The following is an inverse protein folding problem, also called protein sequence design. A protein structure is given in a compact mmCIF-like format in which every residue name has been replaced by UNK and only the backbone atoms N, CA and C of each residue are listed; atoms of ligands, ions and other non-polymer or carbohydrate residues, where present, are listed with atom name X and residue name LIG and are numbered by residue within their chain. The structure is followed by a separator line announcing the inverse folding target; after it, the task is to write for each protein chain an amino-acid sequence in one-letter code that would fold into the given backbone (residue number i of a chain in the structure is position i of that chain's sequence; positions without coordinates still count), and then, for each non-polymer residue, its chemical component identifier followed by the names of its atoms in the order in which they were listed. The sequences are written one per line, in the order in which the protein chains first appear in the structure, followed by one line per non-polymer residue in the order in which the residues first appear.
data_IF_622983448375
#
_entry.id   IF_622983448375
#
_cell.length_a   1.000
_cell.length_b   1.000
_cell.length_c   1.000
_cell.angle_alpha   90.00
_cell.angle_beta   90.00
_cell.angle_gamma   90.00
#
_symmetry.space_group_name_H-M   'P 1'
#
loop_
_entity.id
_entity.type
_entity.pdbx_description
1 polymer ?
#
# COMPACT_ATOMS: atom_id res chain seq x y z
N UNK A 1 5.21 48.15 2.35
CA UNK A 1 4.73 46.69 1.67
C UNK A 1 5.87 46.30 0.99
N UNK A 2 6.51 45.02 1.99
CA UNK A 2 7.67 44.25 1.17
C UNK A 2 7.49 43.23 0.03
N UNK A 3 8.26 43.87 -1.04
CA UNK A 3 8.75 42.95 -2.14
C UNK A 3 8.17 41.90 -2.04
N UNK A 4 9.07 40.92 -1.07
CA UNK A 4 8.28 39.75 -0.82
C UNK A 4 6.70 38.92 -0.82
N UNK A 5 6.22 39.85 -0.39
CA UNK A 5 4.52 39.61 -0.62
C UNK A 5 3.99 39.43 -1.97
N UNK A 6 4.64 40.31 -2.40
CA UNK A 6 3.59 40.31 -4.15
C UNK A 6 4.33 39.37 -4.69
N UNK A 7 5.76 39.05 -4.86
CA UNK A 7 6.05 37.70 -5.83
C UNK A 7 5.29 36.28 -5.26
N UNK A 8 4.64 36.07 -4.58
CA UNK A 8 4.14 34.78 -3.83
C UNK A 8 2.65 34.66 -4.14
N UNK A 9 2.20 36.13 -4.28
CA UNK A 9 1.00 36.22 -4.78
C UNK A 9 1.16 36.25 -6.36
N UNK A 10 1.79 36.48 -7.15
CA UNK A 10 1.74 36.27 -8.38
C UNK A 10 2.59 35.12 -8.86
N UNK A 11 3.37 33.97 -8.50
CA UNK A 11 3.24 32.88 -8.37
C UNK A 11 1.82 31.89 -8.07
N UNK A 12 1.22 32.64 -7.39
CA UNK A 12 0.32 31.47 -6.72
C UNK A 12 -0.86 31.90 -8.12
N UNK A 13 -0.87 33.12 -8.80
CA UNK A 13 -1.75 33.67 -10.33
C UNK A 13 -1.22 32.66 -10.99
N UNK A 14 -0.15 32.68 -11.38
CA UNK A 14 0.57 32.05 -12.37
C UNK A 14 0.34 30.81 -12.70
N UNK A 15 0.49 29.81 -11.58
CA UNK A 15 0.49 28.46 -11.26
C UNK A 15 -0.90 27.63 -11.49
N UNK A 16 -2.18 28.42 -11.13
CA UNK A 16 -3.91 28.72 -11.63
C UNK A 16 -3.98 29.31 -12.98
N UNK A 17 -3.31 29.59 -13.44
CA UNK A 17 -4.33 30.73 -14.44
C UNK A 17 -3.52 29.71 -15.99
N UNK A 18 -2.68 28.86 -16.20
CA UNK A 18 -2.39 28.42 -17.78
C UNK A 18 -3.42 27.91 -18.50
N UNK A 19 -5.07 27.30 -17.96
CA UNK A 19 -5.86 26.30 -18.32
C UNK A 19 -6.92 28.02 -18.89
N UNK A 20 -6.68 28.95 -18.32
CA UNK A 20 -7.61 30.07 -18.82
C UNK A 20 -7.12 31.17 -19.15
N UNK A 21 -6.36 31.55 -20.42
CA UNK A 21 -6.18 32.12 -21.19
C UNK A 21 -7.18 33.65 -21.24
N UNK A 22 -8.18 33.96 -20.71
CA UNK A 22 -9.34 34.38 -20.86
C UNK A 22 -9.53 35.20 -19.35
N UNK A 23 -9.11 35.10 -18.15
CA UNK A 23 -9.09 35.49 -16.87
C UNK A 23 -8.45 37.21 -16.52
N UNK A 24 -7.54 37.49 -17.43
CA UNK A 24 -6.77 38.42 -16.95
C UNK A 24 -7.66 39.95 -17.61
N UNK A 25 -9.11 39.75 -17.91
CA UNK A 25 -9.37 40.85 -18.40
C UNK A 25 -10.15 41.31 -17.50
N UNK A 26 -10.35 41.04 -15.92
CA UNK A 26 -11.67 41.02 -15.02
C UNK A 26 -10.49 41.59 -13.71
N UNK A 27 -9.33 41.55 -13.96
CA UNK A 27 -8.64 42.48 -12.70
C UNK A 27 -8.59 43.92 -12.69
N UNK A 28 -8.56 44.57 -12.35
CA UNK A 28 -7.97 46.11 -12.04
C UNK A 28 -6.19 45.72 -11.91
N UNK A 29 -5.42 46.66 -12.98
CA UNK A 29 -3.83 46.71 -12.75
C UNK A 29 -4.19 48.00 -11.83
N UNK A 30 -2.88 47.53 -10.98
CA UNK A 30 -2.52 48.84 -10.53
C UNK A 30 -0.88 49.66 -11.43
N UNK A 31 -0.99 51.04 -10.55
CA UNK A 31 -0.31 51.71 -11.52
C UNK A 31 0.65 52.29 -10.63
N UNK A 32 2.26 52.27 -10.45
CA UNK A 32 3.30 52.24 -9.33
C UNK A 32 3.09 53.56 -9.68
N UNK A 33 3.36 54.15 -7.88
CA UNK A 33 3.26 55.20 -7.34
C UNK A 33 1.77 56.07 -7.11
N UNK A 34 0.84 55.47 -7.43
CA UNK A 34 -0.69 55.92 -7.88
C UNK A 34 -1.17 55.26 -6.20
N UNK A 35 -1.97 55.75 -5.25
CA UNK A 35 -2.91 55.02 -4.28
C UNK A 35 -4.21 53.84 -5.29
N UNK A 36 -4.04 53.62 -4.41
CA UNK A 36 -5.16 52.36 -4.88
C UNK A 36 -6.15 52.75 -3.58
N UNK A 37 -7.44 52.65 -5.15
CA UNK A 37 -8.96 52.55 -4.17
C UNK A 37 -9.03 51.38 -3.65
N UNK A 38 -10.08 51.31 -1.99
CA UNK A 38 -10.20 50.19 -1.53
C UNK A 38 -11.00 49.34 -2.01
N UNK A 39 -12.27 50.17 -2.60
CA UNK A 39 -13.13 49.36 -3.68
C UNK A 39 -12.79 48.73 -4.87
N UNK A 40 -11.68 49.20 -5.26
CA UNK A 40 -10.74 48.50 -6.62
C UNK A 40 -9.92 47.14 -6.18
N UNK A 41 -9.43 47.58 -4.90
CA UNK A 41 -8.45 46.04 -4.11
C UNK A 41 -9.58 44.99 -4.09
N UNK A 42 -10.88 45.33 -3.33
CA UNK A 42 -11.40 44.60 -2.40
C UNK A 42 -12.42 43.96 -3.75
N UNK A 43 -12.32 44.79 -4.81
CA UNK A 43 -12.76 43.97 -5.99
C UNK A 43 -12.36 42.68 -6.52
N UNK A 44 -10.88 43.39 -6.48
CA UNK A 44 -10.53 42.09 -7.31
C UNK A 44 -10.12 40.41 -6.47
N UNK A 45 -10.22 40.96 -4.75
CA UNK A 45 -10.65 40.12 -3.93
C UNK A 45 -11.86 39.34 -4.17
N UNK A 46 -12.65 39.57 -4.03
CA UNK A 46 -13.85 39.06 -4.78
C UNK A 46 -13.97 38.80 -5.81
N UNK A 47 -13.37 38.89 -6.80
CA UNK A 47 -13.42 38.21 -8.08
C UNK A 47 -12.44 37.13 -7.60
N UNK A 48 -11.21 37.39 -7.35
CA UNK A 48 -10.66 35.78 -6.58
C UNK A 48 -11.26 35.13 -5.89
N UNK A 49 -11.79 35.25 -5.09
CA UNK A 49 -12.62 34.80 -4.51
C UNK A 49 -14.23 33.70 -5.12
N UNK A 50 -14.50 34.24 -6.02
CA UNK A 50 -15.33 34.30 -7.15
C UNK A 50 -15.21 33.26 -7.79
N UNK A 51 -13.72 32.95 -7.78
CA UNK A 51 -12.81 31.64 -8.93
C UNK A 51 -12.45 31.10 -7.68
N UNK A 52 -11.83 31.20 -6.53
CA UNK A 52 -11.77 30.26 -5.51
C UNK A 52 -12.96 28.86 -5.70
N UNK A 53 -14.48 29.83 -5.43
CA UNK A 53 -15.47 29.15 -5.18
C UNK A 53 -15.58 28.30 -6.18
N UNK A 54 -15.27 28.62 -7.56
CA UNK A 54 -15.77 28.07 -9.01
C UNK A 54 -14.73 26.83 -9.07
N UNK A 55 -13.93 26.90 -8.53
CA UNK A 55 -13.17 25.96 -8.35
C UNK A 55 -12.87 24.69 -7.41
N UNK A 56 -13.57 25.49 -6.15
CA UNK A 56 -14.13 24.60 -5.31
C UNK A 56 -15.84 23.74 -5.47
N UNK A 57 -16.32 23.99 -6.17
CA UNK A 57 -17.74 24.04 -6.82
C UNK A 57 -17.17 21.97 -7.31
N UNK A 58 -17.69 21.43 -6.72
CA UNK A 58 -17.60 19.97 -7.25
C UNK A 58 -18.68 20.02 -8.22
N UNK A 59 -18.25 19.12 -9.56
CA UNK A 59 -18.81 18.77 -10.52
C UNK A 59 -19.51 17.58 -10.52
N UNK A 60 -20.45 17.17 -10.35
CA UNK A 60 -21.11 15.99 -10.10
C UNK A 60 -21.80 15.19 -11.74
N UNK A 61 -21.39 13.92 -12.14
CA UNK A 61 -22.42 13.60 -13.15
C UNK A 61 -22.51 12.23 -12.94
N UNK A 62 -23.70 11.91 -13.38
CA UNK A 62 -24.48 10.81 -13.77
C UNK A 62 -23.99 9.59 -14.76
N UNK A 63 -23.46 8.18 -14.51
CA UNK A 63 -22.88 7.94 -15.74
C UNK A 63 -23.61 6.36 -15.82
N UNK A 64 -24.88 5.89 -16.75
CA UNK A 64 -24.91 4.84 -16.89
C UNK A 64 -24.31 3.79 -17.77
N UNK A 65 -23.71 2.59 -16.99
CA UNK A 65 -23.26 1.83 -18.41
C UNK A 65 -23.42 0.85 -19.03
N UNK A 66 -25.16 0.94 -18.12
CA UNK A 66 -26.26 -0.39 -18.49
C UNK A 66 -26.60 0.08 -19.94
N UNK A 67 -26.51 1.51 -20.43
CA UNK A 67 -27.29 1.44 -22.07
C UNK A 67 -25.85 1.91 -22.75
N UNK A 68 -24.59 2.39 -22.22
CA UNK A 68 -23.50 2.54 -23.30
C UNK A 68 -22.31 1.90 -22.42
N UNK A 69 -21.36 0.36 -22.19
CA UNK A 69 -20.50 0.39 -21.30
C UNK A 69 -19.29 1.40 -21.36
N UNK A 70 -18.94 1.81 -22.55
CA UNK A 70 -17.73 2.82 -22.49
C UNK A 70 -18.59 4.38 -21.72
N UNK A 71 -19.22 4.52 -21.14
CA UNK A 71 -19.55 6.13 -20.72
C UNK A 71 -18.82 6.82 -19.92
N UNK A 72 -18.28 6.06 -18.90
CA UNK A 72 -17.30 6.13 -17.71
C UNK A 72 -15.88 6.62 -18.14
N UNK A 73 -15.28 5.79 -19.33
CA UNK A 73 -14.12 5.61 -20.26
C UNK A 73 -14.13 7.23 -20.82
N UNK A 74 -15.19 7.44 -21.85
CA UNK A 74 -15.93 8.46 -22.35
C UNK A 74 -15.48 9.90 -21.95
N UNK A 75 -16.05 9.42 -20.63
CA UNK A 75 -16.20 10.90 -19.74
C UNK A 75 -14.71 11.38 -19.01
N UNK A 76 -14.11 10.18 -19.05
CA UNK A 76 -12.90 10.62 -18.06
C UNK A 76 -11.92 11.33 -19.24
N UNK A 77 -11.37 10.60 -20.38
CA UNK A 77 -11.08 10.78 -21.33
C UNK A 77 -11.41 12.49 -22.10
N UNK A 78 -12.76 12.92 -21.70
CA UNK A 78 -12.98 14.04 -22.65
C UNK A 78 -12.88 15.07 -20.89
N UNK A 79 -12.81 14.63 -20.11
CA UNK A 79 -12.96 15.59 -18.37
C UNK A 79 -11.26 16.24 -18.50
N UNK A 80 -11.68 17.39 -19.26
CA UNK A 80 -10.85 19.00 -19.29
C UNK A 80 -10.96 19.43 -17.82
N UNK A 81 -12.25 19.48 -17.19
CA UNK A 81 -12.34 20.72 -15.87
C UNK A 81 -11.82 20.82 -14.91
N UNK A 82 -11.94 22.02 -14.57
CA UNK A 82 -10.95 22.54 -13.72
C UNK A 82 -11.68 21.79 -11.94
N UNK A 83 -11.23 21.35 -11.05
CA UNK A 83 -11.68 21.00 -9.61
C UNK A 83 -12.17 19.92 -9.77
N UNK A 84 -12.66 19.49 -8.82
CA UNK A 84 -12.95 18.32 -8.31
C UNK A 84 -14.14 17.54 -8.82
N UNK A 85 -14.44 16.39 -9.17
CA UNK A 85 -15.60 15.25 -9.87
C UNK A 85 -15.54 14.25 -9.14
N UNK A 86 -16.86 14.55 -9.17
CA UNK A 86 -17.82 12.76 -8.56
C UNK A 86 -18.45 12.57 -10.07
N UNK A 87 -18.37 11.10 -10.19
CA UNK A 87 -19.03 10.13 -10.92
C UNK A 87 -19.65 8.89 -10.52
N UNK A 88 -21.14 9.24 -10.47
CA UNK A 88 -22.16 8.41 -10.05
C UNK A 88 -22.27 7.06 -11.26
N UNK A 89 -21.87 6.05 -10.87
CA UNK A 89 -21.78 5.13 -12.24
C UNK A 89 -22.97 3.82 -11.80
N UNK A 90 -23.66 3.64 -12.56
CA UNK A 90 -24.78 2.57 -12.81
C UNK A 90 -24.25 1.50 -13.74
N UNK A 91 -24.99 0.68 -13.52
CA UNK A 91 -24.30 -0.75 -14.67
C UNK A 91 -22.96 -1.12 -14.77
N UNK A 92 -22.67 -2.03 -15.29
CA UNK A 92 -20.88 -2.34 -16.17
C UNK A 92 -20.53 -1.22 -16.70
N UNK A 93 -19.21 -1.01 -16.78
CA UNK A 93 -18.38 -0.51 -17.58
C UNK A 93 -16.82 -1.33 -17.76
N UNK A 94 -16.86 -1.32 -19.41
CA UNK A 94 -15.36 -1.86 -19.17
C UNK A 94 -14.49 -1.15 -19.29
N UNK A 95 -13.34 -1.83 -18.91
CA UNK A 95 -11.80 -0.99 -18.80
C UNK A 95 -11.24 -1.40 -20.28
N UNK A 96 -10.31 -0.82 -20.54
CA UNK A 96 -9.68 -0.10 -18.71
C UNK A 96 -9.84 1.28 -18.79
N UNK A 97 -10.38 1.55 -17.16
CA UNK A 97 -10.69 3.00 -16.96
C UNK A 97 -9.60 3.72 -16.88
N UNK A 98 -9.07 4.80 -17.65
CA UNK A 98 -7.76 5.51 -18.06
C UNK A 98 -8.11 6.65 -16.80
N UNK A 99 -7.49 7.09 -15.69
CA UNK A 99 -7.65 8.56 -14.58
C UNK A 99 -6.62 8.74 -15.12
N UNK A 100 -6.51 9.93 -15.92
CA UNK A 100 -4.96 11.12 -15.34
C UNK A 100 -5.95 12.24 -14.52
N UNK A 101 -6.93 12.36 -14.88
CA UNK A 101 -7.49 13.78 -14.50
C UNK A 101 -7.19 13.27 -12.38
N UNK A 102 -7.03 14.97 -12.35
CA UNK A 102 -6.86 14.79 -10.35
C UNK A 102 -8.21 14.91 -9.72
N UNK A 103 -8.09 15.05 -8.44
CA UNK A 103 -9.42 15.12 -7.40
C UNK A 103 -10.83 14.40 -8.10
N UNK A 104 -10.62 12.99 -8.73
CA UNK A 104 -11.79 12.35 -9.15
C UNK A 104 -12.76 11.20 -8.02
N UNK A 105 -13.34 11.38 -7.93
CA UNK A 105 -14.75 10.38 -7.13
C UNK A 105 -15.17 9.50 -8.13
N UNK A 106 -15.38 8.29 -7.98
CA UNK A 106 -15.84 7.15 -8.94
C UNK A 106 -17.01 6.67 -7.79
N UNK A 107 -18.03 6.89 -7.45
CA UNK A 107 -19.19 5.77 -6.62
C UNK A 107 -19.99 5.07 -7.62
N UNK A 108 -20.00 3.77 -6.87
CA UNK A 108 -21.17 2.86 -7.71
C UNK A 108 -20.28 1.94 -8.98
N UNK A 109 -21.37 1.38 -9.53
CA UNK A 109 -20.89 0.50 -10.76
C UNK A 109 -20.27 -0.50 -10.54
N UNK A 110 -19.42 -1.34 -11.87
CA UNK A 110 -18.83 -2.51 -11.91
C UNK A 110 -18.20 -2.05 -12.96
N UNK A 111 -16.46 -2.61 -12.75
CA UNK A 111 -15.68 -2.25 -14.01
C UNK A 111 -15.06 -3.61 -14.21
N UNK A 112 -15.12 -4.23 -15.63
CA UNK A 112 -14.89 -5.68 -16.24
C UNK A 112 -13.68 -5.02 -17.12
N UNK A 113 -12.36 -5.33 -16.51
CA UNK A 113 -11.24 -5.23 -17.05
C UNK A 113 -11.28 -5.64 -18.29
N UNK A 114 -10.94 -5.37 -19.42
CA UNK A 114 -10.10 -5.72 -21.13
C UNK A 114 -8.68 -6.11 -21.19
N UNK A 115 -8.64 -6.66 -22.10
CA UNK A 115 -7.22 -7.17 -22.47
C UNK A 115 -6.18 -6.27 -23.32
N UNK A 116 -5.63 -5.58 -22.64
CA UNK A 116 -4.38 -4.82 -22.73
C UNK A 116 -2.70 -5.54 -23.02
N UNK A 117 -2.33 -5.52 -24.20
CA UNK A 117 -1.00 -6.04 -24.49
C UNK A 117 -0.61 -7.15 -23.99
N UNK A 118 -1.78 -8.20 -24.19
CA UNK A 118 -2.06 -9.33 -22.93
C UNK A 118 -2.56 -9.44 -21.64
N UNK A 119 -2.49 -8.41 -20.86
CA UNK A 119 -2.96 -8.14 -19.60
C UNK A 119 -4.28 -7.86 -19.48
N UNK A 120 -5.00 -8.27 -18.38
CA UNK A 120 -6.50 -8.21 -18.29
C UNK A 120 -6.34 -6.66 -16.93
N UNK A 121 -6.41 -5.67 -17.40
CA UNK A 121 -6.59 -4.54 -16.77
C UNK A 121 -8.21 -3.96 -16.55
N UNK A 122 -8.37 -3.49 -15.70
CA UNK A 122 -9.40 -3.15 -15.18
C UNK A 122 -9.95 -1.08 -15.16
N UNK A 123 -8.33 -0.78 -14.92
CA UNK A 123 -8.17 0.70 -14.37
C UNK A 123 -6.77 1.08 -14.46
N UNK A 124 -6.64 2.15 -15.26
CA UNK A 124 -5.10 2.27 -15.17
C UNK A 124 -5.02 4.03 -14.69
N UNK A 125 -4.98 4.54 -12.99
CA UNK A 125 -4.49 5.53 -12.61
C UNK A 125 -3.50 5.79 -12.71
N UNK A 126 -2.55 6.85 -12.97
CA UNK A 126 -1.66 7.86 -13.37
C UNK A 126 -1.62 9.53 -13.30
N UNK A 127 -0.31 9.99 -12.75
CA UNK A 127 -0.15 11.45 -13.80
C UNK A 127 -0.45 12.35 -12.49
N UNK A 128 -0.04 12.24 -11.17
CA UNK A 128 0.41 12.60 -9.60
C UNK A 128 -1.36 13.17 -9.55
N UNK A 129 -2.28 12.17 -9.32
CA UNK A 129 -4.07 11.96 -8.73
C UNK A 129 -4.45 11.49 -8.06
N UNK A 130 -5.39 12.46 -7.25
CA UNK A 130 -5.95 11.79 -6.24
C UNK A 130 -7.36 11.22 -6.55
N UNK A 131 -7.13 10.05 -6.41
CA UNK A 131 -8.84 9.10 -6.58
C UNK A 131 -9.61 9.05 -5.31
N UNK A 132 -10.48 9.09 -5.37
CA UNK A 132 -11.74 7.98 -4.63
C UNK A 132 -12.62 7.17 -5.24
N UNK A 133 -12.22 5.89 -4.64
CA UNK A 133 -13.35 4.83 -5.25
C UNK A 133 -14.16 4.16 -4.31
N UNK A 134 -15.88 4.67 -4.45
CA UNK A 134 -16.52 4.05 -3.63
C UNK A 134 -17.65 3.22 -3.95
N UNK A 135 -18.19 1.89 -3.17
CA UNK A 135 -18.74 1.18 -3.88
C UNK A 135 -18.78 0.48 -5.44
N UNK A 136 -17.33 0.43 -5.46
CA UNK A 136 -16.95 0.37 -6.63
C UNK A 136 -16.59 -1.53 -6.94
N UNK A 137 -17.40 -2.16 -7.80
CA UNK A 137 -16.91 -3.80 -8.23
C UNK A 137 -16.50 -3.91 -9.52
N UNK A 138 -14.87 -3.61 -9.25
CA UNK A 138 -14.02 -4.51 -9.79
C UNK A 138 -14.69 -5.91 -10.33
N UNK A 139 -15.10 -6.58 -11.18
CA UNK A 139 -15.63 -7.96 -11.67
C UNK A 139 -14.07 -8.49 -12.19
N UNK A 140 -13.14 -8.20 -13.17
CA UNK A 140 -11.80 -8.75 -13.71
C UNK A 140 -11.25 -7.71 -13.87
N UNK A 141 -10.00 -8.42 -14.15
CA UNK A 141 -8.68 -7.31 -13.81
C UNK A 141 -8.26 -6.45 -13.38
N UNK A 142 -6.79 -5.97 -13.64
CA UNK A 142 -6.17 -5.36 -12.57
C UNK A 142 -6.26 -4.04 -11.96
N UNK A 143 -5.73 -3.21 -11.16
CA UNK A 143 -6.09 -1.53 -10.76
C UNK A 143 -4.26 -1.34 -10.42
N UNK A 144 -3.93 -0.84 -12.05
CA UNK A 144 -2.27 -0.13 -11.80
C UNK A 144 -2.12 1.34 -11.35
N UNK A 145 -1.67 1.61 -10.17
CA UNK A 145 -1.49 2.59 -9.97
C UNK A 145 -0.17 3.45 -9.81
N UNK A 146 -0.30 4.38 -10.93
CA UNK A 146 1.78 4.81 -11.10
C UNK A 146 1.79 6.00 -11.05
N UNK A 147 3.21 6.56 -10.61
CA UNK A 147 3.21 8.32 -11.37
C UNK A 147 2.59 9.08 -9.93
N UNK A 148 3.23 8.66 -9.33
CA UNK A 148 2.92 9.99 -7.68
C UNK A 148 1.28 10.14 -7.06
N UNK A 149 1.00 9.01 -7.94
CA UNK A 149 -0.82 8.88 -7.24
C UNK A 149 -1.30 8.13 -6.01
N UNK A 150 -2.86 9.05 -5.60
CA UNK A 150 -2.43 8.90 -4.21
C UNK A 150 -4.50 8.34 -4.49
N UNK A 151 -4.35 7.18 -4.21
CA UNK A 151 -6.01 6.12 -3.92
C UNK A 151 -6.47 5.57 -3.09
N UNK A 152 -7.76 6.08 -2.97
CA UNK A 152 -8.42 6.00 -1.39
C UNK A 152 -9.34 4.85 -2.29
N UNK A 153 -9.44 3.60 -2.10
CA UNK A 153 -10.77 2.21 -1.60
C UNK A 153 -11.86 2.39 -0.30
N UNK A 154 -13.08 2.70 -0.81
CA UNK A 154 -13.85 3.10 0.22
C UNK A 154 -14.94 2.10 -0.37
N UNK A 155 -14.88 0.67 0.24
CA UNK A 155 -16.20 -0.30 -0.27
C UNK A 155 -15.94 -0.85 -1.37
N UNK A 156 -14.26 -1.22 -1.93
CA UNK A 156 -14.34 -1.75 -3.27
C UNK A 156 -13.85 -3.19 -3.15
N UNK A 157 -14.38 -3.96 -4.31
CA UNK A 157 -14.77 -5.33 -4.06
C UNK A 157 -13.87 -5.64 -5.28
N UNK A 158 -12.90 -6.95 -5.20
CA UNK A 158 -11.97 -6.92 -5.85
C UNK A 158 -11.82 -8.30 -7.17
N UNK A 159 -11.67 -8.39 -7.53
CA UNK A 159 -11.59 -9.97 -8.61
C UNK A 159 -10.81 -10.42 -7.88
N UNK A 160 -11.44 -12.14 -7.85
CA UNK A 160 -10.79 -12.92 -7.17
C UNK A 160 -9.06 -13.53 -7.97
N UNK A 161 -7.89 -13.19 -7.90
CA UNK A 161 -6.75 -13.03 -8.34
C UNK A 161 -6.77 -14.32 -8.97
N UNK A 162 -5.50 -14.64 -10.38
CA UNK A 162 -5.29 -15.33 -10.86
C UNK A 162 -3.94 -16.02 -10.40
N UNK A 163 -3.78 -17.44 -10.61
CA UNK A 163 -2.26 -18.27 -10.37
C UNK A 163 -1.33 -17.09 -11.00
N UNK A 164 -0.04 -17.12 -11.31
CA UNK A 164 0.78 -16.11 -12.05
C UNK A 164 2.18 -17.34 -12.62
N UNK A 165 2.44 -18.24 -11.76
CA UNK A 165 2.31 -19.65 -12.14
C UNK A 165 1.60 -20.56 -11.35
N UNK A 166 1.41 -21.70 -11.90
CA UNK A 166 0.07 -22.83 -11.23
C UNK A 166 1.16 -23.58 -9.90
N UNK A 167 2.53 -23.44 -10.37
CA UNK A 167 3.45 -24.23 -9.95
C UNK A 167 4.55 -24.00 -8.75
N UNK A 168 4.57 -22.44 -8.34
CA UNK A 168 4.82 -21.22 -7.90
C UNK A 168 3.85 -21.23 -6.27
N UNK A 169 2.39 -20.73 -6.58
CA UNK A 169 1.18 -20.73 -5.87
C UNK A 169 1.30 -18.87 -5.27
N UNK A 170 2.14 -18.32 -6.52
CA UNK A 170 1.89 -16.79 -6.48
C UNK A 170 1.11 -16.06 -7.31
N UNK A 171 -0.19 -15.04 -7.10
CA UNK A 171 -1.20 -14.68 -7.35
C UNK A 171 -0.53 -13.56 -7.96
N UNK A 172 -1.24 -13.26 -9.45
CA UNK A 172 -1.16 -12.27 -10.49
C UNK A 172 -1.78 -11.01 -9.35
N UNK A 173 -0.76 -9.98 -9.59
CA UNK A 173 -1.02 -9.04 -8.82
C UNK A 173 -2.37 -8.58 -9.33
N UNK A 174 -3.59 -8.05 -8.72
CA UNK A 174 -5.14 -7.14 -9.04
C UNK A 174 -4.75 -6.08 -9.06
N UNK A 175 -4.03 -5.71 -7.46
CA UNK A 175 -3.90 -3.68 -7.40
C UNK A 175 -2.36 -4.12 -7.75
N UNK A 176 -1.92 -2.82 -8.62
CA UNK A 176 -0.55 -3.33 -8.66
C UNK A 176 -0.31 -1.59 -8.21
N UNK A 177 1.23 -1.47 -8.05
CA UNK A 177 1.73 0.16 -7.25
C UNK A 177 2.55 0.77 -7.68
N UNK A 178 3.43 1.54 -8.44
CA UNK A 178 4.60 2.16 -8.69
C UNK A 178 4.84 3.26 -8.22
N UNK A 179 5.72 3.88 -7.18
CA UNK A 179 6.15 5.19 -6.85
C UNK A 179 5.15 6.15 -6.37
N UNK A 180 3.18 5.30 -5.88
CA UNK A 180 1.83 6.22 -5.39
C UNK A 180 1.50 5.29 -3.94
N UNK A 181 0.83 5.99 -3.99
CA UNK A 181 0.11 5.44 -2.54
C UNK A 181 -1.40 5.40 -2.56
N UNK A 182 -1.79 4.29 -1.63
CA UNK A 182 -2.98 3.30 -1.18
C UNK A 182 -3.66 3.41 -0.49
N UNK A 183 -4.76 3.71 0.11
CA UNK A 183 -5.61 3.85 1.17
C UNK A 183 -6.81 3.16 1.01
N UNK A 184 -7.01 1.60 2.02
CA UNK A 184 -8.09 1.12 1.55
C UNK A 184 -8.46 1.50 3.68
N UNK A 185 -9.90 1.86 3.25
CA UNK A 185 -10.64 2.47 4.32
C UNK A 185 -11.63 2.24 5.03
N UNK A 186 -12.47 1.20 3.94
CA UNK A 186 -13.62 0.55 4.14
C UNK A 186 -13.64 -0.80 3.17
N UNK A 187 -14.47 -1.45 4.02
CA UNK A 187 -15.10 -2.74 3.19
C UNK A 187 -13.93 -4.34 3.34
N UNK A 188 -14.25 -5.37 2.58
CA UNK A 188 -13.31 -6.04 2.68
C UNK A 188 -11.74 -6.18 2.01
N UNK A 189 -10.90 -6.70 2.48
CA UNK A 189 -9.57 -7.18 2.52
C UNK A 189 -9.79 -8.54 1.40
N UNK A 190 -10.58 -8.95 1.35
CA UNK A 190 -10.92 -10.65 0.00
C UNK A 190 -10.30 -9.96 -1.14
N UNK A 191 -9.90 -11.35 -1.58
CA UNK A 191 -9.00 -11.05 -2.97
C UNK A 191 -8.18 -10.31 -3.34
N UNK A 192 -7.34 -9.44 -2.50
CA UNK A 192 -7.08 -8.56 -2.23
C UNK A 192 -5.14 -9.11 -3.03
N UNK A 193 -4.62 -9.14 -3.91
CA UNK A 193 -3.48 -9.42 -4.38
C UNK A 193 -2.44 -8.44 -4.69
N UNK A 194 -1.72 -8.00 -3.95
CA UNK A 194 -0.90 -6.49 -3.81
C UNK A 194 0.45 -6.29 -4.12
N UNK A 195 0.47 -5.90 -5.47
CA UNK A 195 2.00 -5.23 -5.05
C UNK A 195 2.46 -3.93 -4.93
N UNK A 196 3.31 -3.61 -4.38
CA UNK A 196 3.46 -2.52 -4.13
C UNK A 196 4.99 -1.84 -4.62
N UNK A 197 5.49 -1.57 -5.32
CA UNK A 197 6.58 -1.17 -5.73
C UNK A 197 7.19 0.11 -6.02
N UNK A 198 9.07 0.52 -6.00
CA UNK A 198 8.82 1.75 -6.34
C UNK A 198 8.83 3.26 -4.96
N UNK A 199 9.49 3.22 -4.13
CA UNK A 199 8.94 4.04 -3.58
C UNK A 199 7.23 4.05 -3.20
N UNK A 200 6.88 3.52 -2.74
CA UNK A 200 5.07 3.10 -2.33
C UNK A 200 4.52 3.08 -0.96
N UNK A 201 3.57 3.96 -1.12
CA UNK A 201 3.13 3.78 0.66
C UNK A 201 1.58 2.90 0.57
N UNK A 202 1.44 1.91 1.51
CA UNK A 202 -0.03 1.99 1.68
C UNK A 202 -0.34 1.58 2.71
N UNK A 203 -1.44 1.99 3.25
CA UNK A 203 -3.16 2.40 4.66
C UNK A 203 -3.72 1.34 4.54
N UNK A 204 -3.60 0.05 5.62
CA UNK A 204 -5.04 -0.86 5.56
C UNK A 204 -5.92 0.07 6.85
N UNK A 205 -6.52 0.97 6.67
CA UNK A 205 -7.40 1.39 7.91
C UNK A 205 -7.73 0.14 8.80
N UNK A 206 -8.25 0.22 10.15
CA UNK A 206 -9.20 -0.05 11.08
C UNK A 206 -10.56 -0.40 10.22
N UNK A 207 -10.87 -1.43 10.83
CA UNK A 207 -12.36 -2.34 10.31
C UNK A 207 -12.92 -2.31 9.66
N UNK A 208 -11.40 -3.17 8.53
CA UNK A 208 -11.14 -4.04 7.18
C UNK A 208 -11.48 -5.41 7.37
N UNK A 209 -12.70 -5.86 7.04
CA UNK A 209 -12.90 -7.47 7.05
C UNK A 209 -12.49 -7.90 6.10
N UNK A 210 -12.62 -9.65 6.06
CA UNK A 210 -11.77 -10.39 4.85
C UNK A 210 -10.64 -10.80 5.11
N UNK A 211 -9.67 -11.28 3.78
CA UNK A 211 -8.04 -11.91 4.37
C UNK A 211 -7.30 -11.62 2.62
N UNK A 212 -6.53 -10.86 2.85
CA UNK A 212 -5.67 -10.74 1.42
C UNK A 212 -5.42 -12.23 0.70
N UNK A 213 -5.28 -12.11 -0.17
CA UNK A 213 -4.63 -13.50 -0.65
C UNK A 213 -3.10 -13.31 -1.15
N UNK A 214 -2.76 -12.22 -1.14
CA UNK A 214 -0.98 -12.18 -0.71
C UNK A 214 -0.79 -10.49 -0.79
N UNK A 215 0.22 -10.19 -0.27
CA UNK A 215 0.93 -8.75 -0.18
C UNK A 215 2.56 -8.65 -0.60
N UNK A 216 3.06 -7.99 -1.38
CA UNK A 216 3.91 -7.93 -1.73
C UNK A 216 4.39 -6.42 -1.64
N UNK A 217 5.43 -6.08 -1.05
CA UNK A 217 6.09 -4.79 -0.95
C UNK A 217 7.73 -4.88 -0.96
N UNK A 218 8.10 -4.02 -2.00
CA UNK A 218 9.02 -4.30 -2.80
C UNK A 218 10.00 -3.15 -2.86
N UNK A 219 10.88 -2.99 -3.47
CA UNK A 219 11.59 -1.59 -3.93
C UNK A 219 11.87 -0.29 -2.84
N UNK A 220 11.62 -0.05 -1.91
CA UNK A 220 11.53 0.89 -1.13
C UNK A 220 10.11 0.92 -0.38
N UNK A 221 9.31 0.38 -0.57
CA UNK A 221 8.03 0.65 -0.16
C UNK A 221 7.72 0.53 1.23
N UNK A 222 6.25 0.49 1.36
CA UNK A 222 5.95 0.46 2.98
C UNK A 222 4.41 0.15 2.90
N UNK A 223 4.27 -0.80 3.92
CA UNK A 223 2.69 -0.85 4.14
C UNK A 223 2.39 -0.85 6.16
N UNK A 224 1.34 0.14 6.35
CA UNK A 224 1.25 0.20 7.47
C UNK A 224 0.08 -0.34 7.96
N UNK A 225 -0.54 -1.51 8.47
CA UNK A 225 -1.55 -1.88 8.78
C UNK A 225 -2.27 -1.60 10.28
N UNK A 226 -3.90 -1.08 10.39
CA UNK A 226 -4.06 -0.78 11.28
C UNK A 226 -5.35 -1.72 11.67
N UNK A 227 -5.20 -2.85 10.82
CA UNK A 227 -6.46 -4.21 10.81
C UNK A 227 -6.01 -5.03 11.94
N UNK A 228 -6.78 -5.00 12.77
CA UNK A 228 -6.71 -5.22 14.54
C UNK A 228 -6.31 -6.92 14.39
N UNK A 229 -6.62 -7.75 12.87
CA UNK A 229 -6.39 -9.12 12.92
C UNK A 229 -5.96 -8.89 11.44
N UNK A 230 -4.79 -9.25 10.46
CA UNK A 230 -4.38 -8.90 9.16
C UNK A 230 -4.11 -10.70 8.89
N UNK A 231 -4.97 -11.27 8.42
CA UNK A 231 -4.95 -12.71 8.33
C UNK A 231 -4.19 -12.90 6.47
N UNK A 232 -3.54 -12.53 5.95
CA UNK A 232 -3.15 -12.74 4.51
C UNK A 232 -2.99 -14.46 4.20
N UNK A 233 -3.86 -15.15 3.23
CA UNK A 233 -3.80 -16.70 3.55
C UNK A 233 -2.79 -17.24 2.71
N UNK A 234 -1.92 -16.59 1.66
CA UNK A 234 -0.80 -16.89 0.64
C UNK A 234 0.16 -15.86 1.56
N UNK A 235 1.04 -15.69 0.67
CA UNK A 235 2.65 -15.07 0.85
C UNK A 235 2.29 -13.36 1.24
N UNK A 236 3.30 -13.56 2.52
CA UNK A 236 3.64 -12.24 2.85
C UNK A 236 5.16 -12.00 2.23
N UNK A 237 5.27 -10.77 1.75
CA UNK A 237 6.77 -10.87 0.75
C UNK A 237 7.29 -9.52 0.95
N UNK A 238 8.64 -9.74 1.54
CA UNK A 238 8.82 -8.10 1.72
C UNK A 238 10.22 -7.83 1.06
N UNK A 239 10.76 -7.17 -0.28
CA UNK A 239 12.33 -6.90 -0.81
C UNK A 239 12.66 -6.00 -1.00
N UNK A 240 13.72 -5.75 -1.49
CA UNK A 240 14.31 -4.32 -1.62
C UNK A 240 14.20 -3.07 -0.97
N UNK A 241 14.49 -3.24 0.15
CA UNK A 241 14.18 -2.12 1.38
C UNK A 241 13.05 -1.71 1.67
N UNK A 242 12.07 -3.06 1.74
CA UNK A 242 10.88 -2.81 1.75
C UNK A 242 10.13 -2.68 3.34
N UNK A 243 9.25 -2.26 3.75
CA UNK A 243 8.48 -2.24 5.16
C UNK A 243 7.12 -2.52 5.66
N UNK A 244 7.25 -3.08 6.63
CA UNK A 244 5.64 -3.66 7.17
C UNK A 244 5.66 -3.29 8.69
N UNK A 245 4.68 -2.77 8.82
CA UNK A 245 4.00 -2.52 10.37
C UNK A 245 2.53 -3.00 10.74
N UNK A 246 2.25 -3.72 11.58
CA UNK A 246 1.19 -4.42 11.84
C UNK A 246 0.81 -4.84 13.27
N UNK A 247 -0.02 -5.15 13.58
CA UNK A 247 -0.40 -5.31 15.17
C UNK A 247 -0.15 -7.38 15.53
N UNK A 248 -1.96 -7.44 14.91
CA UNK A 248 -1.48 -8.69 14.58
C UNK A 248 -1.93 -9.69 13.35
N UNK A 249 -1.00 -10.48 12.97
CA UNK A 249 -0.55 -10.63 11.35
C UNK A 249 -0.83 -11.85 11.47
N UNK A 250 -1.75 -12.77 10.37
CA UNK A 250 -1.30 -14.50 10.12
C UNK A 250 -0.79 -14.05 8.61
N UNK A 251 0.22 -15.29 7.84
CA UNK A 251 0.30 -15.14 6.37
C UNK A 251 0.16 -17.09 6.26
N UNK A 252 -0.10 -17.41 5.50
CA UNK A 252 0.37 -18.52 4.93
C UNK A 252 2.26 -19.16 4.94
N UNK A 253 2.83 -18.22 4.18
CA UNK A 253 4.15 -17.94 4.59
C UNK A 253 4.87 -16.52 4.46
N UNK A 254 5.87 -16.87 4.62
CA UNK A 254 6.91 -15.48 4.81
C UNK A 254 8.18 -15.38 4.20
N UNK A 255 8.23 -14.43 3.45
CA UNK A 255 10.04 -14.30 2.79
C UNK A 255 10.43 -12.78 3.10
N UNK A 256 10.88 -12.84 3.31
CA UNK A 256 11.66 -11.36 3.44
C UNK A 256 13.31 -11.19 2.99
N UNK A 257 13.81 -10.16 2.49
CA UNK A 257 14.93 -9.67 1.88
C UNK A 257 15.37 -8.45 1.93
N UNK A 258 16.85 -8.12 1.35
CA UNK A 258 17.78 -7.32 0.86
C UNK A 258 17.04 -5.95 1.71
N UNK A 259 17.86 -6.24 3.28
CA UNK A 259 17.26 -5.01 4.17
C UNK A 259 16.03 -4.43 4.23
N UNK A 260 15.10 -5.58 3.93
CA UNK A 260 13.59 -5.06 4.67
C UNK A 260 13.18 -5.31 6.38
N UNK A 261 12.23 -4.22 6.87
CA UNK A 261 11.77 -4.47 7.76
C UNK A 261 10.33 -5.02 7.99
N UNK A 262 10.04 -5.50 9.30
CA UNK A 262 9.29 -6.01 9.27
C UNK A 262 9.20 -5.99 11.07
N UNK A 263 7.60 -5.32 11.50
CA UNK A 263 7.36 -5.23 12.82
C UNK A 263 5.52 -5.55 12.83
N UNK A 264 5.63 -6.51 13.89
CA UNK A 264 4.55 -6.50 14.72
C UNK A 264 4.13 -6.82 16.01
N UNK A 265 2.88 -6.80 16.81
CA UNK A 265 2.82 -7.50 18.10
C UNK A 265 3.08 -8.93 18.27
N UNK A 266 1.95 -9.29 17.26
CA UNK A 266 1.74 -10.49 17.32
C UNK A 266 2.17 -11.43 15.22
N UNK A 267 2.82 -12.62 15.05
CA UNK A 267 2.80 -13.13 14.31
C UNK A 267 2.80 -14.58 14.29
N UNK A 268 2.05 -15.09 13.62
CA UNK A 268 1.88 -16.24 13.27
C UNK A 268 1.51 -16.96 11.56
N UNK A 269 2.19 -18.35 11.39
CA UNK A 269 2.46 -18.53 10.18
C UNK A 269 1.97 -19.98 10.35
N UNK A 270 0.99 -20.46 8.93
CA UNK A 270 1.20 -22.40 8.96
C UNK A 270 2.39 -22.47 8.05
N UNK A 271 2.95 -21.90 7.60
CA UNK A 271 4.08 -22.22 6.62
C UNK A 271 5.49 -21.79 6.94
N UNK A 272 6.44 -22.07 5.58
CA UNK A 272 7.60 -21.31 6.19
C UNK A 272 7.87 -19.38 6.24
N UNK A 273 8.96 -19.11 7.50
CA UNK A 273 9.38 -18.05 7.40
C UNK A 273 10.71 -17.88 7.54
N UNK A 274 11.17 -17.32 5.74
CA UNK A 274 12.31 -16.94 5.43
C UNK A 274 13.06 -15.94 5.55
N UNK A 275 14.03 -15.35 6.21
CA UNK A 275 14.63 -14.21 6.38
C UNK A 275 16.16 -14.45 5.81
N UNK A 276 16.10 -13.02 5.04
CA UNK A 276 17.36 -12.87 4.32
C UNK A 276 17.86 -11.45 4.17
N UNK A 277 19.48 -11.56 3.89
CA UNK A 277 19.81 -10.40 3.08
C UNK A 277 19.82 -9.13 4.01
N UNK A 278 20.15 -9.04 5.04
CA UNK A 278 20.26 -7.80 6.28
C UNK A 278 18.81 -7.48 6.74
N UNK A 279 17.76 -7.82 6.25
CA UNK A 279 16.47 -8.08 7.20
C UNK A 279 16.53 -8.01 8.87
N UNK A 280 15.45 -7.29 8.51
CA UNK A 280 15.44 -6.88 10.55
C UNK A 280 13.63 -7.52 10.83
N UNK A 281 13.26 -8.37 11.72
CA UNK A 281 12.48 -9.13 12.13
C UNK A 281 12.03 -8.87 13.63
N UNK A 282 11.08 -7.95 14.35
CA UNK A 282 10.82 -7.45 14.94
C UNK A 282 9.16 -7.85 15.85
N UNK A 283 9.12 -8.73 16.71
CA UNK A 283 8.13 -8.85 17.69
C UNK A 283 7.72 -8.40 18.86
N UNK A 284 6.82 -7.07 19.05
CA UNK A 284 6.95 -6.23 20.42
C UNK A 284 5.56 -6.35 20.66
N UNK A 285 5.65 -7.53 21.50
CA UNK A 285 4.77 -7.96 22.21
C UNK A 285 3.92 -6.85 23.67
N UNK A 286 3.30 -6.23 22.75
CA UNK A 286 2.63 -4.50 23.31
C UNK A 286 1.41 -5.34 24.32
N UNK A 287 0.77 -6.52 23.79
CA UNK A 287 -0.41 -6.93 24.46
C UNK A 287 -0.35 -8.36 25.34
N UNK A 288 0.92 -8.44 25.87
CA UNK A 288 1.77 -9.50 27.07
C UNK A 288 1.02 -10.98 26.62
N UNK A 289 0.74 -11.07 24.99
CA UNK A 289 0.98 -12.35 24.69
C UNK A 289 1.96 -13.45 25.28
N UNK A 290 1.64 -14.79 25.75
CA UNK A 290 2.72 -15.35 26.31
C UNK A 290 3.74 -16.00 24.96
N UNK A 291 3.55 -15.83 23.86
CA UNK A 291 4.16 -16.92 22.62
C UNK A 291 3.63 -15.90 21.63
N UNK A 292 3.74 -14.42 21.44
CA UNK A 292 3.56 -13.74 20.15
C UNK A 292 4.00 -14.16 18.61
N UNK A 293 5.16 -15.00 18.84
CA UNK A 293 5.59 -15.55 17.35
C UNK A 293 4.98 -17.01 17.55
N UNK A 294 4.51 -17.37 16.66
CA UNK A 294 3.84 -19.18 15.90
C UNK A 294 4.11 -19.29 15.08
N UNK A 295 4.97 -20.14 14.20
CA UNK A 295 5.24 -20.05 12.84
C UNK A 295 5.68 -22.31 12.40
N UNK A 296 5.59 -22.59 11.27
CA UNK A 296 5.57 -24.05 11.18
C UNK A 296 7.45 -24.20 11.20
N UNK A 297 8.18 -23.56 10.51
CA UNK A 297 9.80 -23.20 10.64
C UNK A 297 10.26 -22.47 10.27
N UNK A 298 11.28 -21.48 10.59
CA UNK A 298 11.93 -20.89 10.04
C UNK A 298 13.18 -20.84 9.91
N UNK A 299 14.13 -19.97 8.69
CA UNK A 299 15.51 -19.96 8.21
C UNK A 299 15.81 -18.30 8.12
N UNK A 300 17.41 -18.63 8.02
CA UNK A 300 17.70 -17.05 8.57
C UNK A 300 18.70 -17.24 8.11
N UNK A 301 19.00 -16.34 7.23
CA UNK A 301 20.27 -16.00 6.26
C UNK A 301 20.30 -14.35 6.60
N UNK A 302 22.07 -14.32 7.38
CA UNK A 302 22.27 -12.42 7.20
C UNK A 302 21.44 -11.97 8.06
N UNK A 303 20.16 -12.31 8.90
CA UNK A 303 19.36 -11.50 9.47
C UNK A 303 19.21 -10.96 10.77
N UNK A 304 18.96 -9.58 11.11
CA UNK A 304 18.61 -9.73 12.69
C UNK A 304 17.07 -9.85 12.68
N UNK A 305 16.63 -10.64 13.84
CA UNK A 305 15.54 -11.50 14.94
C UNK A 305 15.31 -10.52 16.03
N UNK A 306 14.39 -9.84 16.56
CA UNK A 306 13.84 -9.62 17.79
C UNK A 306 12.45 -9.79 18.17
N UNK A 307 12.40 -10.93 19.23
CA UNK A 307 10.88 -11.32 19.55
C UNK A 307 10.86 -10.98 21.19
N UNK A 308 10.26 -9.91 21.56
CA UNK A 308 9.77 -9.73 22.75
C UNK A 308 8.70 -10.53 23.07
N UNK A 309 9.18 -11.85 24.02
CA UNK A 309 8.24 -12.99 24.25
C UNK A 309 8.36 -14.17 24.47
N UNK A 310 7.77 -14.99 24.04
CA UNK A 310 7.56 -16.13 23.79
C UNK A 310 7.53 -16.91 21.87
N UNK A 311 8.39 -17.95 21.66
CA UNK A 311 8.34 -18.53 20.37
C UNK A 311 7.83 -19.90 20.42
N UNK A 312 7.13 -20.37 19.00
CA UNK A 312 6.59 -22.18 18.67
C UNK A 312 6.89 -22.11 18.09
N UNK A 313 7.73 -23.29 17.22
CA UNK A 313 7.71 -23.25 16.37
C UNK A 313 7.23 -25.04 15.95
N UNK A 314 6.08 -24.91 15.85
CA UNK A 314 5.12 -26.20 15.31
C UNK A 314 5.43 -26.83 14.83
N UNK A 315 6.17 -27.39 13.60
CA UNK A 315 6.80 -28.49 12.57
C UNK A 315 7.88 -28.26 12.21
N UNK A 316 8.25 -28.68 11.05
CA UNK A 316 9.69 -28.45 10.58
C UNK A 316 9.48 -28.88 9.33
N UNK A 317 10.64 -27.97 8.51
CA UNK A 317 11.06 -27.63 6.68
C UNK A 317 11.63 -28.69 5.94
N UNK A 318 10.99 -28.96 4.44
CA UNK A 318 12.23 -30.23 4.30
C UNK A 318 13.30 -29.70 3.52
N UNK A 319 12.87 -28.44 3.19
CA UNK A 319 14.06 -27.82 2.58
C UNK A 319 15.54 -27.22 3.06
N UNK A 320 14.50 -26.82 4.74
CA UNK A 320 15.41 -26.72 6.00
C UNK A 320 16.22 -28.07 6.54
N UNK A 321 16.46 -29.29 5.61
CA UNK A 321 16.43 -30.61 6.61
C UNK A 321 16.01 -30.73 7.48
N UNK A 322 14.43 -30.87 7.81
CA UNK A 322 13.78 -31.30 8.11
C UNK A 322 14.00 -30.67 9.76
N UNK A 323 14.47 -29.60 9.81
CA UNK A 323 14.68 -28.29 11.14
C UNK A 323 13.20 -27.73 11.39
N UNK A 324 12.98 -27.54 12.46
CA UNK A 324 11.99 -26.05 13.41
C UNK A 324 12.50 -24.81 13.14
N UNK A 325 13.89 -24.72 13.14
CA UNK A 325 14.60 -23.42 12.64
C UNK A 325 16.21 -23.36 12.41
N UNK A 326 16.53 -23.07 11.20
CA UNK A 326 17.79 -23.09 10.87
C UNK A 326 18.22 -21.91 10.77
N UNK A 327 19.65 -21.54 11.20
CA UNK A 327 20.75 -20.25 11.79
C UNK A 327 21.83 -20.60 10.38
N UNK A 328 22.03 -19.42 9.37
CA UNK A 328 23.32 -19.02 8.98
C UNK A 328 24.21 -18.24 9.26
N UNK A 329 25.38 -18.19 8.34
CA UNK A 329 25.74 -16.48 8.54
C UNK A 329 25.72 -15.94 8.40
N UNK A 330 26.12 -14.71 9.74
CA UNK A 330 25.02 -13.78 9.98
C UNK A 330 23.54 -13.65 10.61
N UNK A 331 23.50 -14.49 11.19
CA UNK A 331 22.03 -14.36 11.99
C UNK A 331 22.07 -13.69 13.29
N UNK A 332 21.57 -12.98 13.82
CA UNK A 332 21.65 -11.97 15.25
C UNK A 332 20.27 -12.08 15.81
N UNK A 333 20.07 -12.16 17.03
CA UNK A 333 19.02 -11.69 17.26
C UNK A 333 18.62 -11.95 19.16
N UNK A 334 17.69 -11.98 19.40
CA UNK A 334 16.89 -11.97 20.87
C UNK A 334 16.16 -12.13 21.18
N UNK A 335 15.56 -13.43 21.69
CA UNK A 335 14.36 -13.69 22.04
C UNK A 335 14.48 -13.92 23.82
N UNK A 336 13.10 -12.69 24.25
CA UNK A 336 13.18 -12.37 25.44
C UNK A 336 12.33 -13.62 26.26
N UNK A 337 11.31 -14.29 25.75
CA UNK A 337 10.63 -15.45 26.16
C UNK A 337 11.29 -17.01 25.79
N UNK A 338 10.38 -17.86 26.65
CA UNK A 338 10.64 -19.06 25.80
C UNK A 338 10.20 -19.78 24.67
N UNK A 339 11.45 -20.61 24.13
CA UNK A 339 10.59 -21.20 22.73
C UNK A 339 10.76 -22.60 22.45
N UNK A 340 10.08 -22.28 22.28
CA UNK A 340 9.39 -24.24 22.14
C UNK A 340 9.27 -24.57 20.41
N UNK A 341 10.09 -26.10 20.46
CA UNK A 341 10.21 -26.82 19.01
C UNK A 341 9.33 -28.29 19.03
N UNK A 342 9.13 -28.43 18.01
CA UNK A 342 8.14 -29.59 17.35
C UNK A 342 9.12 -30.32 17.17
N UNK A 343 10.03 -29.73 16.91
CA UNK A 343 11.35 -30.84 15.22
C UNK A 343 12.30 -30.81 16.22
N UNK A 344 13.67 -31.12 14.76
CA UNK A 344 15.17 -31.27 15.76
C UNK A 344 15.49 -29.42 15.12
N UNK A 345 16.74 -28.92 15.70
CA UNK A 345 17.03 -27.39 15.59
C UNK A 345 18.35 -28.19 15.29
N UNK A 346 18.81 -28.04 13.31
CA UNK A 346 20.39 -28.02 13.35
C UNK A 346 20.80 -26.99 13.11
N UNK A 347 22.21 -26.68 13.97
CA UNK A 347 22.78 -26.06 13.33
C UNK A 347 24.55 -26.55 12.24
N UNK A 348 24.54 -25.99 11.42
CA UNK A 348 25.42 -26.21 10.37
C UNK A 348 26.64 -25.78 10.61
N UNK A 349 27.13 -26.86 12.13
CA UNK A 349 28.90 -26.96 12.37
C UNK A 349 29.98 -26.90 11.10
N UNK A 350 29.57 -26.95 10.12
CA UNK A 350 30.46 -26.91 8.67
C UNK A 350 30.79 -25.74 7.74
N UNK A 351 30.13 -24.49 8.20
CA UNK A 351 31.00 -23.70 7.85
C UNK A 351 32.02 -22.72 8.57
N UNK A 352 33.47 -22.73 8.67
CA UNK A 352 33.86 -22.01 9.66
C UNK A 352 33.57 -20.39 9.10
N UNK A 353 33.41 -20.13 10.63
CA UNK A 353 33.53 -18.00 10.81
C UNK A 353 32.16 -18.18 11.03
N UNK A 354 30.97 -17.70 11.82
CA UNK A 354 30.58 -16.65 12.25
C UNK A 354 30.01 -16.96 13.56
N UNK A 355 29.97 -16.02 14.60
CA UNK A 355 29.48 -15.79 16.18
C UNK A 355 27.71 -16.07 14.86
N UNK A 356 26.50 -16.88 15.76
CA UNK A 356 25.55 -17.17 16.05
C UNK A 356 25.48 -15.80 17.19
N UNK A 357 24.40 -15.26 17.29
CA UNK A 357 24.17 -15.01 19.03
C UNK A 357 22.82 -14.66 19.10
N UNK A 358 22.39 -15.75 19.41
CA UNK A 358 20.84 -15.94 19.67
C UNK A 358 20.91 -16.45 20.89
N UNK A 359 20.47 -15.32 22.05
CA UNK A 359 19.87 -15.78 23.49
C UNK A 359 18.99 -16.13 23.49
N UNK A 360 17.87 -16.86 24.05
CA UNK A 360 16.75 -17.27 24.75
C UNK A 360 16.53 -17.84 25.74
N UNK A 361 15.41 -18.30 26.51
CA UNK A 361 15.32 -19.36 27.63
C UNK A 361 14.41 -20.66 26.58
N UNK A 362 14.97 -21.80 27.46
CA UNK A 362 14.87 -22.85 26.80
C UNK A 362 13.40 -23.25 27.92
N UNK A 363 12.87 -24.59 27.87
CA UNK A 363 11.73 -24.96 28.36
C UNK A 363 12.25 -25.50 29.90
N UNK A 364 13.41 -25.16 30.31
CA UNK A 364 13.86 -25.56 32.17
C UNK A 364 13.94 -23.91 32.19
N UNK A 365 13.74 -22.82 31.23
CA UNK A 365 14.11 -21.13 31.77
C UNK A 365 15.08 -20.81 32.25
N UNK A 366 16.28 -21.90 31.39
CA UNK A 366 17.82 -21.70 31.67
C UNK A 366 17.95 -21.00 30.37
N UNK A 367 19.32 -19.68 30.51
CA UNK A 367 19.10 -19.16 29.48
C UNK A 367 20.69 -19.89 28.68
N UNK A 368 20.18 -19.54 27.22
CA UNK A 368 21.00 -20.73 26.20
C UNK A 368 21.93 -19.27 25.32
N UNK A 369 22.69 -19.19 25.29
CA UNK A 369 24.03 -19.12 24.69
C UNK A 369 24.30 -19.65 23.65
N UNK A 370 24.59 -19.17 22.04
CA UNK A 370 24.78 -19.99 21.36
C UNK A 370 25.85 -19.08 20.39
N UNK A 371 26.51 -19.09 20.81
CA UNK A 371 28.14 -18.36 19.98
C UNK A 371 28.53 -19.13 18.54
#
# INVERSE_FOLDING_TARGET
MNKYNMSLLASLITVGLTANAVAADSLVEFTAGTPAKAEEVNGNFAYLDSKIDAIKATTSLDIDCSSSPESLKTTLDAATYAGPLTLNVTGACNGPINIKKNDVIISGGEITGTEVDGELEAMFVSGRTNIKLVDVKINSGSVSIVRESYVRFENVTLPTPTFEDADDGWYAPNVSMRSSSLRINSGSLDNLSLASTFNSYVRLNSGLTGSPQQINIDLNSSLHSKVANLNIKGVLSLFGNGSFIGKKVSAGSFEMGNSSAFEASEYTSTGFVALNEGAVFAIENNDGVTTPLSVLAMECHAADIYVDGGVSFTGTHEEAGNTSFEAHHGCRGEISGQVTFQGTVDDWTKANYSHIMLSYKDANNEFQYRD
#
